data_IF_690375914037
#
_entry.id   IF_690375914037
#
_cell.length_a   1.000
_cell.length_b   1.000
_cell.length_c   1.000
_cell.angle_alpha   90.00
_cell.angle_beta   90.00
_cell.angle_gamma   90.00
#
_symmetry.space_group_name_H-M   'P 1'
#
loop_
_entity.id
_entity.type
_entity.pdbx_description
1 polymer ?
#
# COMPACT_ATOMS: atom_id res chain seq x y z
N UNK A 1 63.62 35.57 2.19
CA UNK A 1 63.41 34.19 2.62
C UNK A 1 62.49 33.69 3.65
N UNK A 2 60.97 33.68 3.59
CA UNK A 2 60.03 33.97 3.97
C UNK A 2 59.73 32.44 3.52
N UNK A 3 59.66 31.42 4.64
CA UNK A 3 58.82 30.12 4.47
C UNK A 3 57.36 30.23 4.00
N UNK A 4 57.06 29.28 2.96
CA UNK A 4 55.57 29.01 2.56
C UNK A 4 55.13 27.75 3.73
N UNK A 5 53.98 28.12 4.45
CA UNK A 5 53.54 27.31 4.94
C UNK A 5 52.36 27.21 4.75
N UNK A 6 51.70 25.85 3.81
CA UNK A 6 50.44 25.79 3.13
C UNK A 6 49.51 24.57 4.34
N UNK A 7 49.35 25.07 4.82
CA UNK A 7 48.43 23.93 6.02
C UNK A 7 46.67 24.30 5.02
N UNK A 8 46.45 22.73 4.49
CA UNK A 8 45.45 22.30 3.99
C UNK A 8 44.25 22.37 5.24
N UNK A 9 42.71 21.95 4.93
CA UNK A 9 41.85 21.07 5.53
C UNK A 9 41.13 21.90 6.28
N UNK A 10 40.15 22.59 6.52
CA UNK A 10 38.91 22.08 7.05
C UNK A 10 37.90 22.73 6.16
N UNK A 11 37.52 21.77 5.01
CA UNK A 11 35.98 21.71 3.98
C UNK A 11 35.25 20.90 4.66
N UNK A 12 35.30 19.75 5.68
CA UNK A 12 34.77 18.37 5.98
C UNK A 12 33.81 18.56 6.99
N UNK A 13 33.16 19.40 7.91
CA UNK A 13 32.05 19.18 8.94
C UNK A 13 31.02 20.39 9.00
N UNK A 14 30.58 20.19 7.72
CA UNK A 14 29.15 21.21 7.11
C UNK A 14 28.67 20.51 6.25
N UNK A 15 28.62 18.75 6.41
CA UNK A 15 27.81 18.11 5.30
C UNK A 15 27.28 16.90 5.86
N UNK A 16 26.59 16.77 7.33
CA UNK A 16 26.03 16.14 7.98
C UNK A 16 24.85 16.22 8.74
N UNK A 17 24.10 17.46 8.50
CA UNK A 17 22.86 17.78 8.94
C UNK A 17 21.86 17.82 7.71
N UNK A 18 22.40 17.04 6.41
CA UNK A 18 21.30 17.43 5.23
C UNK A 18 20.97 16.54 5.21
N UNK A 19 21.38 14.91 5.51
CA UNK A 19 21.19 13.72 5.16
C UNK A 19 20.08 12.63 5.97
N UNK A 20 18.95 13.64 6.91
CA UNK A 20 18.30 12.67 7.94
C UNK A 20 16.87 13.11 7.44
N UNK A 21 16.36 13.80 6.39
CA UNK A 21 15.14 13.94 5.50
C UNK A 21 14.88 12.87 4.40
N UNK A 22 15.40 11.82 4.54
CA UNK A 22 15.12 10.53 3.63
C UNK A 22 13.29 10.60 3.74
N UNK A 23 12.60 11.17 3.47
CA UNK A 23 11.37 11.23 3.57
C UNK A 23 11.14 9.87 2.81
N UNK A 24 10.87 8.67 3.73
CA UNK A 24 10.40 7.19 3.30
C UNK A 24 9.15 7.42 2.79
N UNK A 25 8.96 7.63 1.21
CA UNK A 25 7.29 7.88 1.30
C UNK A 25 6.65 6.45 1.13
N UNK A 26 7.04 5.30 1.01
CA UNK A 26 6.65 4.11 1.29
C UNK A 26 6.14 3.72 2.72
N UNK A 27 7.26 3.94 3.52
CA UNK A 27 6.89 3.77 5.36
C UNK A 27 5.91 4.26 5.04
N UNK A 28 5.82 5.73 4.91
CA UNK A 28 4.90 6.46 5.72
C UNK A 28 3.09 6.23 5.13
N UNK A 29 3.15 5.51 4.07
CA UNK A 29 2.11 4.54 2.50
C UNK A 29 1.59 3.40 3.65
N UNK A 30 2.54 2.79 4.39
CA UNK A 30 2.46 1.73 5.03
C UNK A 30 2.19 1.82 6.03
N UNK A 31 2.48 3.19 7.18
CA UNK A 31 2.01 3.36 8.42
C UNK A 31 0.44 4.07 8.11
N UNK A 32 0.18 4.69 7.08
CA UNK A 32 -0.89 5.02 7.11
C UNK A 32 -2.11 4.58 6.86
N UNK A 33 -1.93 3.26 6.22
CA UNK A 33 -2.86 2.18 5.32
C UNK A 33 -3.05 0.90 7.16
N UNK A 34 -1.93 1.13 7.64
CA UNK A 34 -2.06 0.35 8.99
C UNK A 34 -2.32 1.16 9.98
N UNK A 35 -2.98 2.11 10.19
CA UNK A 35 -3.59 2.91 11.27
C UNK A 35 -5.14 2.42 11.68
N UNK A 36 -4.66 2.61 12.91
CA UNK A 36 -6.48 2.20 13.44
C UNK A 36 -7.57 2.39 12.95
N UNK A 37 -7.51 3.90 12.25
CA UNK A 37 -8.72 4.43 11.84
C UNK A 37 -9.02 4.13 9.83
N UNK A 38 -7.92 3.47 9.48
CA UNK A 38 -7.81 2.90 8.11
C UNK A 38 -8.00 1.36 8.55
N UNK A 39 -8.00 0.67 9.23
CA UNK A 39 -8.07 -0.66 9.40
C UNK A 39 -9.17 -0.85 10.04
N UNK A 40 -9.92 -0.48 10.82
CA UNK A 40 -11.20 -0.04 11.29
C UNK A 40 -12.19 0.04 10.23
N UNK A 41 -11.82 1.47 9.29
CA UNK A 41 -13.04 1.09 8.08
C UNK A 41 -12.69 -0.12 7.55
N UNK A 42 -11.65 -0.49 7.20
CA UNK A 42 -11.69 -1.52 6.20
C UNK A 42 -12.25 -2.95 6.49
N UNK A 43 -11.98 -3.17 7.93
CA UNK A 43 -13.14 -4.33 8.43
C UNK A 43 -14.13 -3.75 8.39
N UNK A 44 -14.90 -2.77 9.00
CA UNK A 44 -16.25 -2.28 8.97
C UNK A 44 -16.58 -2.57 7.71
N UNK A 45 -16.03 -2.45 6.50
CA UNK A 45 -16.46 -2.65 4.99
C UNK A 45 -16.44 -3.97 4.88
N UNK A 46 -15.83 -4.99 5.07
CA UNK A 46 -15.86 -6.28 4.94
C UNK A 46 -16.96 -7.16 5.77
N UNK A 47 -17.29 -6.44 7.19
CA UNK A 47 -17.55 -7.54 7.54
C UNK A 47 -18.97 -7.21 7.08
N UNK A 48 -19.90 -5.46 6.84
CA UNK A 48 -20.17 -5.15 5.93
C UNK A 48 -21.49 -6.02 4.86
N UNK A 49 -20.63 -6.34 3.83
CA UNK A 49 -20.46 -7.16 2.69
C UNK A 49 -20.44 -8.60 2.52
N UNK A 50 -20.21 -9.80 4.45
CA UNK A 50 -19.54 -10.50 4.39
C UNK A 50 -21.08 -11.28 3.66
N UNK A 51 -21.95 -11.35 4.36
CA UNK A 51 -22.97 -11.75 4.01
C UNK A 51 -23.83 -11.66 2.66
N UNK A 52 -23.05 -10.34 1.65
CA UNK A 52 -23.44 -10.72 0.30
C UNK A 52 -22.22 -11.15 -0.45
N UNK A 53 -21.50 -11.50 -0.32
CA UNK A 53 -20.32 -12.07 -1.02
C UNK A 53 -20.60 -13.61 -1.18
N UNK A 54 -20.44 -13.77 -2.57
CA UNK A 54 -21.03 -15.70 -2.58
C UNK A 54 -19.50 -15.90 -3.30
N UNK A 55 -19.09 -17.05 -2.55
CA UNK A 55 -17.58 -16.83 -2.80
C UNK A 55 -18.04 -18.65 -3.38
N UNK A 56 -17.19 -18.35 -4.77
CA UNK A 56 -17.93 -20.02 -5.67
C UNK A 56 -16.37 -20.56 -5.94
N UNK A 57 -15.82 -21.80 -5.56
CA UNK A 57 -14.56 -22.41 -6.06
C UNK A 57 -13.58 -21.78 -5.17
N UNK A 58 -14.03 -21.95 -3.89
CA UNK A 58 -12.81 -21.48 -3.15
C UNK A 58 -12.39 -22.80 -2.41
N UNK A 59 -13.33 -23.85 -1.72
CA UNK A 59 -12.72 -25.41 -1.50
C UNK A 59 -13.63 -26.40 -2.29
N UNK A 60 -12.42 -27.71 -3.66
CA UNK A 60 -12.94 -28.87 -3.14
C UNK A 60 -13.84 -29.18 -3.89
N UNK A 61 -14.48 -29.59 -4.69
CA UNK A 61 -15.19 -30.67 -5.11
C UNK A 61 -15.89 -30.78 -6.39
N UNK A 62 -16.17 -30.92 -7.61
CA UNK A 62 -17.61 -31.87 -7.67
C UNK A 62 -18.93 -31.04 -8.38
N UNK A 63 -18.65 -29.38 -8.90
CA UNK A 63 -20.25 -29.17 -9.22
C UNK A 63 -19.91 -27.89 -10.15
N UNK A 64 -18.60 -28.01 -11.18
CA UNK A 64 -18.26 -27.24 -11.97
C UNK A 64 -19.48 -26.81 -12.90
N UNK A 65 -20.18 -26.47 -13.03
CA UNK A 65 -21.29 -26.42 -13.63
C UNK A 65 -21.97 -24.62 -14.01
N UNK A 66 -21.93 -23.93 -12.88
CA UNK A 66 -21.90 -22.66 -13.12
C UNK A 66 -20.61 -21.68 -12.26
N UNK A 67 -19.61 -22.03 -13.12
CA UNK A 67 -18.76 -21.22 -12.31
C UNK A 67 -18.45 -19.39 -12.76
N UNK A 68 -19.48 -19.22 -12.50
CA UNK A 68 -19.54 -17.54 -12.65
C UNK A 68 -19.68 -17.05 -11.36
N UNK A 69 -18.88 -16.21 -10.51
CA UNK A 69 -19.51 -15.45 -9.41
C UNK A 69 -20.70 -14.33 -9.87
N UNK A 70 -21.94 -14.16 -8.71
CA UNK A 70 -22.74 -13.18 -8.80
C UNK A 70 -22.14 -12.04 -9.28
N UNK A 71 -22.77 -11.40 -10.11
CA UNK A 71 -22.65 -9.88 -10.57
C UNK A 71 -22.27 -8.96 -9.57
N UNK A 72 -23.15 -8.93 -8.48
CA UNK A 72 -23.02 -8.20 -7.13
C UNK A 72 -21.74 -8.19 -6.57
N UNK A 73 -21.28 -9.52 -6.63
CA UNK A 73 -19.87 -9.34 -5.87
C UNK A 73 -18.58 -8.48 -6.98
N UNK A 74 -19.04 -8.16 -8.16
CA UNK A 74 -18.49 -6.70 -8.91
C UNK A 74 -18.83 -5.71 -8.34
N UNK A 75 -19.81 -5.51 -7.67
CA UNK A 75 -20.08 -4.20 -7.58
C UNK A 75 -19.40 -3.80 -6.30
N UNK A 76 -19.49 -4.77 -5.26
CA UNK A 76 -19.12 -4.74 -4.31
C UNK A 76 -17.16 -4.44 -4.18
N UNK A 77 -16.88 -5.26 -5.14
CA UNK A 77 -15.26 -5.01 -5.60
C UNK A 77 -14.83 -3.75 -6.03
N UNK A 78 -15.71 -3.29 -7.26
CA UNK A 78 -15.73 -1.52 -7.41
C UNK A 78 -15.97 -0.86 -5.91
N UNK A 79 -16.67 -0.79 -4.89
CA UNK A 79 -16.67 -0.40 -4.12
C UNK A 79 -15.98 -0.02 -2.83
N UNK A 80 -15.22 -1.37 -3.54
CA UNK A 80 -14.09 -1.49 -2.02
C UNK A 80 -12.30 -0.64 -2.83
N UNK A 81 -12.52 -0.58 -4.23
CA UNK A 81 -11.62 -0.07 -5.00
C UNK A 81 -11.98 1.96 -5.40
N UNK A 82 -13.08 1.86 -5.11
CA UNK A 82 -13.28 3.79 -4.87
C UNK A 82 -13.08 4.00 -3.27
N UNK A 83 -12.86 3.04 -2.31
CA UNK A 83 -12.87 3.73 -0.84
C UNK A 83 -11.24 3.56 -0.98
N UNK A 84 -10.19 2.63 -1.21
CA UNK A 84 -9.08 2.46 -1.21
C UNK A 84 -8.78 3.41 -2.25
N UNK A 85 -9.08 4.24 -3.09
CA UNK A 85 -8.78 5.12 -4.27
C UNK A 85 -8.58 6.46 -3.60
N UNK A 86 -9.69 6.58 -2.61
CA UNK A 86 -10.09 7.62 -1.44
C UNK A 86 -9.04 7.79 -0.22
N UNK A 87 -8.54 6.56 0.05
CA UNK A 87 -7.53 6.57 0.64
C UNK A 87 -6.08 7.03 0.54
N UNK A 88 -5.81 6.38 -0.70
CA UNK A 88 -4.52 6.89 -1.40
C UNK A 88 -4.78 8.51 -2.11
N UNK A 89 -5.81 9.01 -2.49
CA UNK A 89 -5.89 10.48 -2.54
C UNK A 89 -5.66 11.31 -1.74
N UNK A 90 -6.11 10.98 -0.40
CA UNK A 90 -6.25 11.71 1.21
C UNK A 90 -4.93 11.45 1.56
N UNK A 91 -4.34 10.21 2.01
CA UNK A 91 -2.76 10.52 1.69
C UNK A 91 -1.64 11.33 0.85
N UNK A 92 -2.05 11.47 -0.15
CA UNK A 92 -0.90 12.37 -1.34
C UNK A 92 -1.24 13.68 -0.80
N UNK A 93 -2.91 13.85 -0.76
CA UNK A 93 -3.10 15.23 -0.57
C UNK A 93 -2.33 15.68 0.90
N UNK A 94 -2.48 15.20 2.21
CA UNK A 94 -2.09 15.40 3.61
C UNK A 94 -0.63 15.47 3.24
N UNK A 95 0.38 14.31 2.47
CA UNK A 95 1.58 14.40 2.55
C UNK A 95 2.16 15.74 1.38
N UNK A 96 1.38 16.28 0.33
CA UNK A 96 1.51 17.10 -0.71
C UNK A 96 2.36 16.50 -1.53
N UNK A 97 1.87 15.32 -2.10
CA UNK A 97 2.57 14.69 -2.86
C UNK A 97 2.02 14.02 -4.18
N UNK A 98 2.92 13.41 -5.39
CA UNK A 98 1.62 13.49 -6.66
C UNK A 98 1.91 12.24 -6.50
N UNK A 99 0.88 11.31 -7.61
CA UNK A 99 1.09 9.70 -7.94
C UNK A 99 2.07 9.64 -8.50
N UNK A 100 3.10 10.47 -9.16
CA UNK A 100 4.35 10.24 -10.08
C UNK A 100 5.68 10.01 -8.67
N UNK A 101 5.23 11.35 -8.31
CA UNK A 101 6.41 11.08 -6.31
C UNK A 101 6.17 9.76 -6.23
N UNK A 102 5.10 9.06 -6.11
CA UNK A 102 5.03 8.10 -5.09
C UNK A 102 5.19 6.80 -5.91
N UNK A 103 4.69 6.75 -7.17
CA UNK A 103 5.47 5.64 -7.76
C UNK A 103 6.65 5.49 -8.15
N UNK A 104 7.52 6.48 -8.27
CA UNK A 104 9.18 6.61 -8.10
C UNK A 104 9.53 6.24 -6.65
N UNK A 105 8.77 6.31 -5.56
CA UNK A 105 9.08 6.03 -4.16
C UNK A 105 8.75 4.57 -4.66
N UNK A 106 7.67 3.69 -4.91
CA UNK A 106 7.81 2.30 -4.66
C UNK A 106 8.64 1.94 -5.86
N UNK A 107 9.42 2.40 -6.95
CA UNK A 107 9.90 1.65 -7.59
C UNK A 107 11.91 1.62 -6.80
N UNK A 108 12.08 2.66 -6.42
CA UNK A 108 13.34 2.94 -5.58
C UNK A 108 13.46 1.99 -4.42
N UNK A 109 12.42 1.61 -3.92
CA UNK A 109 11.92 0.84 -2.95
C UNK A 109 12.35 -0.64 -3.19
N UNK A 110 11.80 -0.80 -4.05
CA UNK A 110 11.86 -2.26 -4.74
C UNK A 110 13.18 -2.61 -5.13
N UNK A 111 13.69 -1.56 -5.69
CA UNK A 111 15.47 -1.66 -6.43
C UNK A 111 16.45 -1.48 -5.23
N UNK A 112 15.99 -1.28 -3.97
CA UNK A 112 16.88 -1.37 -3.04
C UNK A 112 16.66 -2.35 -1.77
N UNK A 113 15.43 -2.86 -1.45
CA UNK A 113 14.80 -3.68 -0.50
C UNK A 113 13.85 -4.77 -1.49
N UNK A 114 14.65 -5.64 -2.19
CA UNK A 114 14.33 -7.11 -3.05
C UNK A 114 12.85 -7.66 -2.12
N UNK A 115 13.09 -7.50 -0.53
CA UNK A 115 12.05 -8.51 0.03
C UNK A 115 10.83 -7.53 0.85
N UNK A 116 10.81 -6.20 0.51
CA UNK A 116 9.56 -5.51 1.33
C UNK A 116 8.27 -5.36 0.90
N UNK A 117 7.62 -6.53 1.77
CA UNK A 117 6.25 -6.89 1.45
C UNK A 117 5.53 -6.19 2.51
N UNK A 118 4.97 -4.96 2.35
CA UNK A 118 3.88 -4.08 2.91
C UNK A 118 3.11 -4.17 2.96
N UNK A 119 1.92 -4.46 3.75
CA UNK A 119 0.49 -4.44 4.35
C UNK A 119 -0.55 -3.00 3.44
N UNK A 120 0.10 -2.34 2.90
CA UNK A 120 -0.87 -1.48 1.93
C UNK A 120 -0.62 -1.35 0.49
N UNK A 121 0.02 -2.59 0.24
CA UNK A 121 0.47 -3.15 -0.86
C UNK A 121 -0.68 -4.58 -1.30
N UNK A 122 -1.07 -5.18 0.15
CA UNK A 122 -1.99 -6.15 -0.15
C UNK A 122 -3.69 -5.25 -0.56
N UNK A 123 -3.88 -4.34 0.27
CA UNK A 123 -4.72 -3.53 0.23
C UNK A 123 -5.16 -2.90 -1.29
N UNK A 124 -3.89 -2.08 -1.48
CA UNK A 124 -3.78 -1.84 -3.15
C UNK A 124 -3.75 -2.77 -4.15
N UNK A 125 -3.43 -3.99 -4.26
CA UNK A 125 -3.16 -4.92 -5.23
C UNK A 125 -5.00 -5.99 -5.04
N UNK A 126 -5.62 -5.78 -3.89
CA UNK A 126 -6.54 -6.13 -4.06
C UNK A 126 -7.82 -5.38 -4.46
N UNK A 127 -7.31 -3.72 -4.66
CA UNK A 127 -7.99 -2.96 -5.50
C UNK A 127 -8.54 -2.73 -6.67
N UNK A 128 -6.95 -3.64 -7.54
CA UNK A 128 -7.25 -3.79 -8.70
C UNK A 128 -7.38 -5.05 -9.68
N UNK A 129 -7.00 -6.31 -8.27
CA UNK A 129 -7.35 -7.74 -8.66
C UNK A 129 -8.24 -8.47 -8.06
N UNK A 130 -9.61 -8.61 -8.31
CA UNK A 130 -10.97 -9.26 -7.89
C UNK A 130 -10.27 -10.40 -7.35
N UNK A 131 -9.35 -11.42 -7.25
CA UNK A 131 -9.35 -12.68 -6.86
C UNK A 131 -8.44 -12.58 -5.69
N UNK A 132 -7.55 -11.92 -5.77
CA UNK A 132 -6.71 -11.08 -4.72
C UNK A 132 -7.71 -10.47 -3.47
N UNK A 133 -9.41 -9.84 -4.07
CA UNK A 133 -9.99 -8.91 -3.32
C UNK A 133 -10.39 -9.94 -2.19
N UNK A 134 -11.57 -11.26 -3.35
CA UNK A 134 -11.97 -12.39 -2.65
C UNK A 134 -10.88 -13.25 -1.48
N UNK A 135 -10.18 -13.12 -1.81
CA UNK A 135 -9.11 -13.87 -1.20
C UNK A 135 -8.93 -13.07 0.81
N UNK A 136 -8.49 -11.85 0.29
CA UNK A 136 -9.02 -11.01 1.37
C UNK A 136 -10.16 -10.63 2.33
N UNK A 137 -11.37 -10.40 1.72
CA UNK A 137 -12.55 -10.43 1.89
C UNK A 137 -12.64 -12.10 2.67
N UNK A 138 -12.28 -13.19 2.58
CA UNK A 138 -12.77 -14.29 3.07
C UNK A 138 -11.94 -14.56 4.34
N UNK A 139 -10.48 -13.56 4.27
CA UNK A 139 -9.56 -14.07 5.27
C UNK A 139 -10.75 -13.04 6.48
N UNK A 140 -11.43 -11.90 5.99
CA UNK A 140 -11.82 -10.79 7.20
C UNK A 140 -13.28 -11.64 7.53
N UNK A 141 -13.46 -12.90 6.50
CA UNK A 141 -15.35 -13.19 7.29
C UNK A 141 -14.80 -14.25 8.12
N UNK A 142 -13.74 -14.82 8.39
CA UNK A 142 -13.10 -15.76 9.42
C UNK A 142 -12.30 -15.49 10.37
N UNK A 143 -11.95 -14.29 10.59
CA UNK A 143 -11.54 -13.18 11.68
C UNK A 143 -12.51 -13.39 13.32
#
# INVERSE_FOLDING_TARGET
>A
MVVVEISGVNSMEQCSEASEQHNDLVQKLEEYFTSPEIMVEVGDYFHGCANKLHYVGTQTGENDLEETHPLSNYDIFTSYGEMIEKFLQTFLKENSKSPDELYEACLREKLENENGWAVCLDYLIASLDYEYFLQIAYDFSNL
#
